data_IF_954428778147
#
_entry.id   IF_954428778147
#
_cell.length_a   1.000
_cell.length_b   1.000
_cell.length_c   1.000
_cell.angle_alpha   90.00
_cell.angle_beta   90.00
_cell.angle_gamma   90.00
#
_symmetry.space_group_name_H-M   'P 1'
#
loop_
_entity.id
_entity.type
_entity.pdbx_description
1 polymer ?
#
# COMPACT_ATOMS: atom_id res chain seq x y z
N UNK A 1 26.35 -33.63 40.81
CA UNK A 1 25.24 -33.86 40.96
C UNK A 1 24.06 -34.08 39.15
N UNK A 2 24.35 -34.66 38.37
CA UNK A 2 24.08 -35.34 37.12
C UNK A 2 24.09 -36.75 36.81
N UNK A 3 25.00 -37.51 37.63
CA UNK A 3 25.10 -38.93 37.17
C UNK A 3 24.06 -39.84 37.06
N UNK A 4 22.61 -39.13 38.22
CA UNK A 4 21.89 -40.44 38.42
C UNK A 4 20.86 -40.30 37.48
N UNK A 5 20.40 -39.67 36.52
CA UNK A 5 19.62 -39.34 35.72
C UNK A 5 19.74 -40.44 34.15
N UNK A 6 21.07 -40.94 34.02
CA UNK A 6 21.50 -41.62 32.81
C UNK A 6 21.23 -42.79 33.52
N UNK A 7 20.15 -43.87 32.84
CA UNK A 7 20.20 -45.23 32.49
C UNK A 7 19.11 -46.04 33.33
N UNK A 8 17.76 -46.12 33.48
CA UNK A 8 17.24 -46.98 34.07
C UNK A 8 16.02 -46.80 32.28
N UNK A 9 15.39 -48.55 31.94
CA UNK A 9 14.93 -48.85 30.92
C UNK A 9 13.63 -47.66 30.25
N UNK A 10 13.31 -47.32 31.33
CA UNK A 10 11.76 -46.60 31.59
C UNK A 10 11.85 -44.95 30.91
N UNK A 11 12.97 -44.17 31.61
CA UNK A 11 13.65 -42.97 31.28
C UNK A 11 14.30 -42.68 29.86
N UNK A 12 14.69 -43.80 29.29
CA UNK A 12 15.51 -44.00 28.36
C UNK A 12 14.33 -44.12 26.94
N UNK A 13 12.89 -44.93 27.33
CA UNK A 13 11.44 -44.95 26.52
C UNK A 13 11.06 -43.71 26.68
N UNK A 14 10.87 -43.01 27.35
CA UNK A 14 10.10 -41.80 27.51
C UNK A 14 10.92 -40.70 27.53
N UNK A 15 12.33 -40.77 27.05
CA UNK A 15 13.03 -39.19 26.74
C UNK A 15 13.38 -39.75 24.95
N UNK A 16 12.90 -41.20 24.57
CA UNK A 16 12.99 -41.24 22.97
C UNK A 16 11.43 -40.69 22.67
N UNK A 17 10.56 -40.88 23.45
CA UNK A 17 8.99 -40.39 22.97
C UNK A 17 9.28 -39.03 23.39
N UNK A 18 9.88 -38.18 24.09
CA UNK A 18 9.74 -36.90 23.95
C UNK A 18 10.57 -36.17 22.47
N UNK A 19 11.38 -37.18 22.64
CA UNK A 19 12.30 -36.66 21.14
C UNK A 19 11.67 -36.79 19.78
N UNK A 20 10.64 -38.00 19.72
CA UNK A 20 10.00 -38.08 18.58
C UNK A 20 8.91 -37.23 18.66
N UNK A 21 8.54 -36.32 19.86
CA UNK A 21 6.99 -35.72 19.85
C UNK A 21 7.86 -34.02 19.18
N UNK A 22 8.79 -34.15 20.06
CA UNK A 22 9.83 -32.93 19.62
C UNK A 22 9.96 -32.56 17.91
N UNK A 23 10.41 -33.48 17.27
CA UNK A 23 10.68 -33.98 16.21
C UNK A 23 9.23 -33.43 15.22
N UNK A 24 8.31 -34.18 15.81
CA UNK A 24 7.06 -33.90 14.92
C UNK A 24 6.33 -32.58 15.35
N UNK A 25 6.70 -31.87 15.93
CA UNK A 25 6.12 -30.64 16.39
C UNK A 25 6.78 -29.93 15.76
N UNK A 26 8.00 -29.91 15.33
CA UNK A 26 9.42 -29.06 14.42
C UNK A 26 8.96 -29.22 13.43
N UNK A 27 8.35 -30.28 12.67
CA UNK A 27 8.32 -30.69 11.35
C UNK A 27 6.84 -29.76 11.62
N UNK A 28 5.67 -30.07 12.13
CA UNK A 28 4.60 -29.38 12.34
C UNK A 28 4.77 -27.92 12.15
N UNK A 29 5.62 -27.30 13.37
CA UNK A 29 6.28 -25.80 12.85
C UNK A 29 6.87 -25.19 11.97
N UNK A 30 7.19 -25.66 11.21
CA UNK A 30 8.15 -25.34 9.74
C UNK A 30 6.49 -25.84 8.70
N UNK A 31 5.57 -26.67 8.82
CA UNK A 31 4.49 -26.52 8.09
C UNK A 31 3.45 -25.46 8.26
N UNK A 32 3.59 -25.01 9.49
CA UNK A 32 2.54 -24.27 10.17
C UNK A 32 2.81 -22.91 9.71
N UNK A 33 4.52 -22.39 9.69
CA UNK A 33 4.67 -21.60 9.37
C UNK A 33 4.78 -20.68 7.44
N UNK A 34 4.21 -21.83 6.78
CA UNK A 34 3.75 -22.15 5.83
C UNK A 34 2.09 -22.57 5.47
N UNK A 35 1.00 -22.42 6.20
CA UNK A 35 0.32 -22.70 7.23
C UNK A 35 -0.70 -21.21 7.18
N UNK A 36 0.24 -20.36 8.00
CA UNK A 36 -0.09 -19.38 8.28
C UNK A 36 0.38 -18.00 8.66
N UNK A 37 1.26 -18.04 7.09
CA UNK A 37 1.39 -16.59 6.19
C UNK A 37 -0.27 -16.67 5.72
N UNK A 38 -1.37 -16.22 6.88
CA UNK A 38 -2.39 -15.25 6.27
C UNK A 38 -2.40 -14.28 7.83
N UNK A 39 -1.29 -14.23 8.06
CA UNK A 39 -1.18 -12.33 8.99
C UNK A 39 -1.99 -11.68 8.37
N UNK A 40 -3.15 -11.65 8.04
CA UNK A 40 -4.22 -10.58 7.52
C UNK A 40 -4.87 -10.03 8.76
N UNK A 41 -4.25 -9.30 9.54
CA UNK A 41 -5.20 -8.23 10.23
C UNK A 41 -6.03 -7.44 9.77
N UNK A 42 -7.08 -7.45 9.58
CA UNK A 42 -8.37 -7.20 8.84
C UNK A 42 -8.52 -5.67 9.11
N UNK A 43 -8.23 -5.00 7.87
CA UNK A 43 -8.74 -3.84 7.46
C UNK A 43 -9.36 -4.08 6.34
N UNK A 44 -10.75 -4.58 6.48
CA UNK A 44 -11.44 -4.67 5.34
C UNK A 44 -11.42 -3.54 4.24
N UNK A 45 -10.59 -4.05 3.02
CA UNK A 45 -11.28 -3.51 1.97
C UNK A 45 -12.74 -3.94 0.86
N UNK A 46 -13.65 -3.22 1.29
CA UNK A 46 -14.07 -3.34 0.28
C UNK A 46 -14.16 -3.86 -0.76
N UNK A 47 -14.91 -5.01 -1.76
CA UNK A 47 -14.82 -5.59 -2.57
C UNK A 47 -15.44 -5.26 -3.61
N UNK A 48 -14.27 -4.85 -4.81
CA UNK A 48 -15.12 -5.17 -6.10
C UNK A 48 -14.21 -4.87 -6.99
N UNK A 49 -14.06 -5.93 -7.79
CA UNK A 49 -13.01 -5.76 -9.20
C UNK A 49 -11.61 -5.58 -8.92
N UNK A 50 -10.95 -6.95 -9.49
CA UNK A 50 -9.80 -6.91 -9.84
C UNK A 50 -8.39 -6.77 -9.13
N UNK A 51 -7.86 -8.14 -9.46
CA UNK A 51 -6.42 -8.45 -7.93
C UNK A 51 -5.31 -7.80 -8.61
N UNK A 52 -4.92 -6.63 -7.80
CA UNK A 52 -3.93 -5.99 -8.19
C UNK A 52 -2.82 -6.79 -6.99
N UNK A 53 -1.88 -6.91 -7.09
CA UNK A 53 -0.84 -7.43 -5.97
C UNK A 53 -0.79 -6.25 -4.71
N UNK A 54 -1.47 -6.09 -3.71
CA UNK A 54 -1.18 -5.22 -2.48
C UNK A 54 0.57 -5.49 -2.22
N UNK A 55 1.35 -5.20 -2.91
CA UNK A 55 2.09 -5.22 -2.21
C UNK A 55 2.66 -3.43 -1.40
N UNK A 56 3.37 -3.72 -0.47
CA UNK A 56 3.51 -2.60 0.69
C UNK A 56 3.71 -1.09 -0.08
N UNK A 57 3.90 -1.06 -1.23
CA UNK A 57 4.80 -0.19 -2.02
C UNK A 57 3.47 0.28 -3.14
N UNK A 58 2.91 -0.16 -3.12
CA UNK A 58 1.12 -0.35 -4.00
C UNK A 58 0.19 0.65 -2.45
N UNK A 59 0.36 0.12 -1.37
CA UNK A 59 -0.81 0.80 0.05
C UNK A 59 -0.26 2.24 0.08
N UNK A 60 1.15 2.30 0.16
CA UNK A 60 1.56 3.50 0.34
C UNK A 60 1.39 4.68 -0.14
N UNK A 61 0.92 4.35 -1.60
CA UNK A 61 0.98 5.10 -3.11
C UNK A 61 -0.16 5.44 -2.98
N UNK A 62 -1.30 4.68 -2.26
CA UNK A 62 -2.68 4.97 -2.28
C UNK A 62 -2.98 6.09 -1.24
N UNK A 63 -2.04 5.54 0.45
CA UNK A 63 -2.13 6.07 1.14
C UNK A 63 -2.02 7.73 0.97
N UNK A 64 -1.13 8.15 0.04
CA UNK A 64 -0.75 9.55 -0.22
C UNK A 64 -2.00 9.97 -1.30
N UNK A 65 -2.50 9.44 -1.90
CA UNK A 65 -3.51 9.81 -2.95
C UNK A 65 -4.90 10.17 -2.26
N UNK A 66 -4.75 9.31 -1.19
CA UNK A 66 -6.05 9.47 -0.34
C UNK A 66 -6.14 10.29 0.69
N UNK A 67 -5.22 10.80 1.06
CA UNK A 67 -4.39 12.13 2.07
C UNK A 67 -4.51 13.55 0.75
N UNK A 68 -4.20 13.34 -0.42
CA UNK A 68 -4.18 14.67 -1.05
C UNK A 68 -5.31 15.01 -1.71
N UNK A 69 -6.35 13.99 -2.24
CA UNK A 69 -8.04 14.17 -2.26
C UNK A 69 -8.56 15.03 -1.31
N UNK A 70 -8.65 14.16 -0.14
CA UNK A 70 -9.01 15.04 1.63
C UNK A 70 -8.76 16.60 1.65
N UNK A 71 -7.12 16.71 1.04
CA UNK A 71 -7.39 18.22 1.78
C UNK A 71 -7.99 19.00 0.11
N UNK A 72 -7.52 18.59 -0.86
CA UNK A 72 -8.40 19.35 -1.76
C UNK A 72 -9.61 19.04 -1.99
N UNK A 73 -10.20 17.98 -1.86
CA UNK A 73 -11.67 18.65 -1.69
C UNK A 73 -12.37 19.40 -0.21
N UNK A 74 -11.37 19.51 0.35
CA UNK A 74 -11.92 20.96 1.32
C UNK A 74 -11.59 22.14 0.56
N UNK A 75 -10.50 22.18 -0.31
CA UNK A 75 -10.09 23.38 -1.20
C UNK A 75 -12.38 24.03 -1.24
N UNK A 76 -12.44 25.77 -1.54
CA UNK A 76 -13.45 26.28 -2.03
C UNK A 76 -13.50 26.09 -3.76
N UNK A 77 -14.60 25.45 -3.67
CA UNK A 77 -14.68 25.57 -5.03
C UNK A 77 -14.35 24.65 -5.74
N UNK A 78 -13.50 23.37 -5.17
CA UNK A 78 -12.75 22.47 -5.92
C UNK A 78 -13.76 21.09 -5.55
N UNK A 79 -14.67 21.06 -5.04
CA UNK A 79 -15.95 19.72 -5.29
C UNK A 79 -15.18 18.34 -5.16
N UNK A 80 -15.59 17.62 -5.32
CA UNK A 80 -15.53 16.24 -5.55
C UNK A 80 -14.17 15.95 -6.58
N UNK A 81 -13.22 15.15 -5.70
CA UNK A 81 -11.52 14.97 -6.51
C UNK A 81 -11.40 13.32 -6.32
N UNK A 82 -10.76 13.35 -7.65
CA UNK A 82 -10.11 11.80 -7.66
C UNK A 82 -8.40 12.30 -8.19
N UNK A 83 -7.20 12.17 -7.55
CA UNK A 83 -5.92 12.14 -7.83
C UNK A 83 -5.09 10.84 -7.86
N UNK A 84 -4.22 10.96 -9.05
CA UNK A 84 -3.31 9.64 -9.30
C UNK A 84 -1.86 10.45 -9.09
N UNK A 85 -0.86 9.59 -8.54
CA UNK A 85 0.72 10.32 -8.41
C UNK A 85 1.55 8.96 -8.95
N UNK A 86 2.08 9.45 -10.11
CA UNK A 86 3.05 8.68 -10.41
C UNK A 86 4.03 8.90 -10.14
N UNK A 87 5.13 8.14 -10.22
CA UNK A 87 6.34 7.69 -8.79
C UNK A 87 7.64 7.69 -10.23
N UNK A 88 8.35 7.95 -10.29
CA UNK A 88 10.01 7.21 -10.91
C UNK A 88 10.67 6.40 -9.62
N UNK A 89 11.11 5.52 -9.90
CA UNK A 89 12.12 4.89 -9.26
C UNK A 89 13.74 5.69 -9.65
N UNK A 90 14.12 6.16 -8.74
CA UNK A 90 15.68 6.99 -8.82
C UNK A 90 16.74 5.82 -8.02
N UNK A 91 17.19 5.29 -9.14
CA UNK A 91 18.19 4.34 -8.76
C UNK A 91 19.73 5.22 -8.51
N UNK A 92 20.09 5.29 -7.02
CA UNK A 92 21.16 6.31 -6.54
C UNK A 92 22.17 5.40 -7.32
N UNK A 93 22.67 5.47 -8.12
CA UNK A 93 24.07 4.91 -8.68
C UNK A 93 25.24 5.01 -7.40
N UNK A 94 24.83 5.29 -6.46
CA UNK A 94 26.38 5.52 -5.42
C UNK A 94 26.41 4.57 -4.02
N UNK A 95 25.80 3.68 -4.82
CA UNK A 95 25.34 2.84 -3.76
C UNK A 95 25.83 1.02 -3.98
N UNK A 96 26.90 1.10 -4.68
CA UNK A 96 28.42 0.24 -4.45
C UNK A 96 28.64 -0.66 -3.01
N UNK A 97 28.11 0.21 -2.10
CA UNK A 97 28.51 -0.72 -0.50
C UNK A 97 27.50 -0.47 0.23
N UNK A 98 26.27 -1.44 -0.01
CA UNK A 98 25.11 -1.21 0.85
C UNK A 98 24.38 -2.49 -0.25
N UNK A 99 24.17 -3.93 0.52
CA UNK A 99 22.89 -4.71 -0.25
C UNK A 99 22.29 -4.30 0.12
N UNK A 100 21.56 -3.11 0.76
CA UNK A 100 19.85 -2.60 0.67
C UNK A 100 19.49 -1.77 -0.52
N UNK A 101 18.65 -2.53 -1.28
CA UNK A 101 17.83 -1.74 -2.46
C UNK A 101 16.97 -0.80 -1.56
N UNK A 102 17.14 0.43 -1.33
CA UNK A 102 16.33 1.44 -0.74
C UNK A 102 16.11 2.08 -2.06
N UNK A 103 15.18 1.49 -2.98
CA UNK A 103 14.63 2.84 -4.43
C UNK A 103 14.03 3.35 -3.65
N UNK A 104 15.01 5.08 -3.97
CA UNK A 104 13.85 6.20 -3.47
C UNK A 104 13.03 6.23 -4.57
N UNK A 105 11.73 6.74 -4.67
CA UNK A 105 10.59 6.85 -5.40
C UNK A 105 10.70 8.28 -4.95
N UNK A 106 10.87 9.16 -6.20
CA UNK A 106 10.64 10.27 -6.26
C UNK A 106 9.01 11.17 -7.38
N UNK A 107 8.72 11.55 -6.84
CA UNK A 107 7.47 11.92 -7.66
C UNK A 107 7.53 12.49 -9.07
N UNK A 108 7.09 12.10 -10.24
CA UNK A 108 7.53 12.26 -11.26
C UNK A 108 6.42 13.41 -12.11
N UNK A 109 5.08 13.11 -11.69
CA UNK A 109 3.72 13.75 -11.95
C UNK A 109 2.41 13.47 -10.93
N UNK A 110 1.44 14.21 -10.94
CA UNK A 110 0.13 13.82 -10.44
C UNK A 110 -0.76 14.79 -11.54
N UNK A 111 -1.86 13.69 -11.50
CA UNK A 111 -3.42 14.04 -12.05
C UNK A 111 -4.48 14.09 -11.42
N UNK A 112 -4.98 15.24 -11.32
CA UNK A 112 -6.38 15.65 -10.40
C UNK A 112 -7.41 15.73 -11.11
N UNK A 113 -8.69 14.89 -11.19
CA UNK A 113 -9.95 14.92 -11.79
C UNK A 113 -10.83 15.84 -10.51
N UNK A 114 -11.68 17.08 -10.45
CA UNK A 114 -12.21 18.13 -9.58
C UNK A 114 -13.32 18.47 -10.31
N UNK A 115 -14.57 18.57 -9.76
CA UNK A 115 -15.51 19.14 -10.48
C UNK A 115 -15.28 20.25 -10.69
N UNK A 116 -14.60 21.25 -9.71
CA UNK A 116 -14.41 22.66 -9.33
C UNK A 116 -13.29 23.22 -10.71
N UNK A 117 -12.96 22.06 -11.40
CA UNK A 117 -11.84 22.51 -12.42
C UNK A 117 -12.06 23.11 -13.96
N UNK A 118 -13.68 23.24 -14.14
CA UNK A 118 -13.66 24.18 -15.08
C UNK A 118 -13.67 25.44 -14.60
N UNK A 119 -13.45 26.19 -13.23
CA UNK A 119 -12.93 27.63 -12.97
C UNK A 119 -11.51 27.72 -12.90
N UNK A 120 -11.08 28.54 -13.94
CA UNK A 120 -9.36 28.64 -14.30
C UNK A 120 -8.88 28.77 -13.06
N UNK A 121 -9.53 29.93 -11.82
CA UNK A 121 -9.17 30.23 -10.69
C UNK A 121 -8.81 28.99 -9.48
N UNK A 122 -9.82 27.97 -9.95
CA UNK A 122 -10.04 27.23 -8.50
C UNK A 122 -8.95 26.12 -9.76
N UNK A 123 -8.71 25.71 -10.68
CA UNK A 123 -7.52 24.63 -11.50
C UNK A 123 -6.40 25.25 -11.08
N UNK A 124 -6.23 26.63 -11.44
CA UNK A 124 -4.88 27.21 -10.83
C UNK A 124 -4.20 26.87 -9.31
N UNK A 125 -5.13 27.42 -8.66
CA UNK A 125 -4.65 26.84 -7.39
C UNK A 125 -4.42 25.43 -6.86
N UNK A 126 -5.29 24.56 -7.60
CA UNK A 126 -5.26 23.17 -7.49
C UNK A 126 -3.78 22.65 -7.95
N UNK A 127 -3.74 23.23 -9.07
CA UNK A 127 -1.99 23.04 -9.70
C UNK A 127 -0.94 23.43 -8.99
N UNK A 128 -1.22 24.47 -7.98
CA UNK A 128 -0.09 25.30 -6.95
C UNK A 128 0.27 24.45 -6.11
N UNK A 129 -1.06 23.77 -5.12
CA UNK A 129 -0.67 23.25 -4.14
C UNK A 129 -0.43 22.21 -4.17
N UNK A 130 -1.16 21.20 -5.40
CA UNK A 130 -0.18 19.74 -5.35
C UNK A 130 1.43 19.95 -5.90
N UNK A 131 1.88 21.20 -6.65
CA UNK A 131 3.31 21.48 -7.06
C UNK A 131 4.33 21.80 -5.86
N UNK A 132 3.69 22.41 -4.92
CA UNK A 132 4.02 22.83 -3.57
C UNK A 132 4.43 21.62 -2.48
N UNK A 133 3.37 21.03 -2.39
CA UNK A 133 3.12 19.58 -1.70
C UNK A 133 4.43 18.67 -2.01
N UNK A 134 4.55 18.45 -3.20
CA UNK A 134 5.86 17.41 -3.77
C UNK A 134 6.82 18.26 -4.59
N UNK A 135 6.99 19.21 -4.56
CA UNK A 135 8.25 20.19 -5.21
C UNK A 135 8.47 19.85 -6.50
N UNK A 136 7.01 19.47 -7.40
CA UNK A 136 7.35 19.29 -8.78
C UNK A 136 7.07 20.38 -9.35
N UNK A 137 7.66 21.26 -10.97
CA UNK A 137 7.20 21.95 -11.52
C UNK A 137 5.56 21.92 -11.98
N UNK A 138 5.01 22.82 -11.82
CA UNK A 138 3.51 22.89 -12.15
C UNK A 138 2.96 22.28 -13.52
N UNK A 139 3.98 21.96 -14.67
CA UNK A 139 3.87 21.76 -16.16
C UNK A 139 4.11 19.89 -15.60
N UNK A 140 4.04 19.16 -14.50
CA UNK A 140 3.89 17.72 -14.25
C UNK A 140 2.89 18.15 -13.65
N UNK A 141 1.91 18.37 -13.28
CA UNK A 141 0.79 18.48 -12.48
C UNK A 141 -0.68 18.99 -13.85
N UNK A 142 -1.09 18.06 -13.84
CA UNK A 142 -2.31 18.05 -14.89
C UNK A 142 -3.76 18.07 -14.09
N UNK A 143 -4.89 19.17 -14.31
CA UNK A 143 -6.06 18.97 -13.70
C UNK A 143 -7.13 19.02 -14.23
N UNK A 144 -8.12 18.01 -14.55
CA UNK A 144 -9.43 17.87 -15.34
C UNK A 144 -10.66 18.42 -14.29
N UNK A 145 -11.42 18.92 -15.17
CA UNK A 145 -12.91 19.22 -15.29
C UNK A 145 -13.28 17.48 -15.00
N UNK A 146 -14.16 17.40 -13.67
CA UNK A 146 -14.67 15.69 -13.49
C UNK A 146 -15.86 15.97 -14.06
N UNK A 147 -16.54 15.30 -14.68
CA UNK A 147 -18.17 15.47 -15.34
C UNK A 147 -19.03 14.31 -14.19
N UNK A 148 -19.91 14.79 -13.82
CA UNK A 148 -20.84 14.05 -12.79
C UNK A 148 -21.34 12.84 -14.01
N UNK A 149 -21.19 11.75 -14.05
CA UNK A 149 -21.59 10.70 -14.40
C UNK A 149 -23.36 10.43 -14.30
N UNK A 150 -23.29 10.88 -13.15
CA UNK A 150 -24.64 10.16 -12.10
C UNK A 150 -26.01 11.37 -12.75
N UNK A 151 -25.45 12.43 -12.86
CA UNK A 151 -26.57 13.82 -13.61
C UNK A 151 -27.26 13.44 -15.05
N UNK A 152 -26.35 12.37 -15.82
CA UNK A 152 -27.11 12.30 -17.22
C UNK A 152 -28.17 11.37 -17.25
N UNK A 153 -28.14 10.27 -16.56
CA UNK A 153 -29.11 9.31 -16.99
C UNK A 153 -30.90 9.36 -16.72
N UNK A 154 -31.05 10.29 -16.71
CA UNK A 154 -32.35 10.93 -16.49
C UNK A 154 -32.98 11.73 -18.07
N UNK A 155 -32.30 12.10 -18.97
CA UNK A 155 -32.37 12.64 -19.97
C UNK A 155 -32.85 12.05 -21.14
N UNK A 156 -32.80 10.35 -21.20
CA UNK A 156 -33.41 9.88 -22.47
C UNK A 156 -34.50 8.96 -21.81
N UNK A 157 -35.50 9.71 -21.23
CA UNK A 157 -37.24 8.78 -21.43
C UNK A 157 -37.97 9.68 -22.28
N UNK A 158 -38.29 10.03 -23.48
CA UNK A 158 -39.37 10.07 -24.24
C UNK A 158 -39.37 9.37 -25.45
#
# INVERSE_FOLDING_TARGET
MWDKLKNDKYLKDLLIKLVTVLFVAAIALLLFDVLTQSKDGRRQIVDMDGGTEYTEETALAIEEEIRLKAILSQMKGVGDTEVMITYKRVEDNNMVFSGNNNAIRKVEGVIVASEGAGDVITKNNIINAVATVFNIPGSNVMVFEKCDTNKNGFLNQD
#
